data_IF_555558375788
#
_entry.id   IF_555558375788
#
_cell.length_a   1.000
_cell.length_b   1.000
_cell.length_c   1.000
_cell.angle_alpha   90.00
_cell.angle_beta   90.00
_cell.angle_gamma   90.00
#
_symmetry.space_group_name_H-M   'P 1'
#
loop_
_entity.id
_entity.type
_entity.pdbx_description
1 polymer ?
#
# COMPACT_ATOMS: atom_id res chain seq x y z
N UNK A 1 28.24 10.80 38.87
CA UNK A 1 27.60 10.40 38.30
C UNK A 1 27.59 10.11 36.92
N UNK A 2 28.11 9.17 36.32
CA UNK A 2 28.50 9.01 34.42
C UNK A 2 27.02 8.89 34.11
N UNK A 3 26.66 9.98 33.77
CA UNK A 3 25.49 9.64 32.10
C UNK A 3 26.01 8.32 30.96
N UNK A 4 25.85 7.10 31.35
CA UNK A 4 26.13 5.77 30.57
C UNK A 4 25.53 6.75 29.03
N UNK A 5 26.12 7.04 28.23
CA UNK A 5 25.87 7.15 26.80
C UNK A 5 25.47 6.08 26.41
N UNK A 6 23.96 5.75 25.89
CA UNK A 6 23.33 4.90 25.61
C UNK A 6 23.67 4.70 24.20
N UNK A 7 24.79 3.67 23.54
CA UNK A 7 24.60 3.57 22.26
C UNK A 7 23.56 3.62 21.22
N UNK A 8 23.38 4.40 20.51
CA UNK A 8 22.40 4.66 20.08
C UNK A 8 22.71 3.84 18.51
N UNK A 9 21.60 2.67 18.79
CA UNK A 9 21.32 1.89 17.73
C UNK A 9 20.84 2.08 16.56
N UNK A 10 21.96 1.50 15.44
CA UNK A 10 20.90 2.29 14.13
C UNK A 10 20.17 1.21 13.28
N UNK A 11 19.67 1.64 12.60
CA UNK A 11 18.59 0.76 12.00
C UNK A 11 19.00 1.75 10.35
N UNK A 12 18.57 0.43 9.11
CA UNK A 12 19.03 0.65 8.08
C UNK A 12 17.54 -0.01 7.49
N UNK A 13 16.91 0.65 7.25
CA UNK A 13 15.76 0.65 6.48
C UNK A 13 15.31 1.25 4.88
N UNK A 14 15.06 -0.16 3.99
CA UNK A 14 15.54 -0.52 3.03
C UNK A 14 14.11 -0.42 2.07
N UNK A 15 13.38 0.47 1.44
CA UNK A 15 12.04 0.58 0.71
C UNK A 15 12.47 0.13 0.23
N UNK A 16 11.37 -0.69 -0.77
CA UNK A 16 10.63 -0.87 -1.95
C UNK A 16 10.81 0.37 -3.14
N UNK A 17 11.44 1.26 -3.96
CA UNK A 17 11.19 2.27 -5.12
C UNK A 17 9.95 2.39 -5.31
N UNK A 18 8.80 2.23 -4.51
CA UNK A 18 6.98 2.85 -5.07
C UNK A 18 6.74 3.32 -4.25
N UNK A 19 5.43 4.29 -4.22
CA UNK A 19 4.96 5.41 -3.03
C UNK A 19 4.08 4.10 -1.96
N UNK A 20 3.63 3.05 -2.43
CA UNK A 20 2.81 2.28 -1.08
C UNK A 20 3.92 1.47 -0.34
N UNK A 21 5.30 1.89 -0.63
CA UNK A 21 6.52 0.80 -0.09
C UNK A 21 6.81 1.91 0.84
N UNK A 22 7.60 2.78 0.45
CA UNK A 22 8.10 4.63 0.80
C UNK A 22 7.55 4.76 1.87
N UNK A 23 6.02 4.96 1.56
CA UNK A 23 5.46 5.68 2.62
C UNK A 23 5.29 4.76 3.95
N UNK A 24 4.78 3.42 3.99
CA UNK A 24 5.05 2.28 5.62
C UNK A 24 6.26 2.45 5.86
N UNK A 25 7.04 2.40 4.94
CA UNK A 25 8.56 2.27 5.72
C UNK A 25 9.31 3.91 6.53
N UNK A 26 9.14 4.73 5.80
CA UNK A 26 9.35 6.09 6.48
C UNK A 26 8.35 6.56 7.59
N UNK A 27 7.02 5.97 7.87
CA UNK A 27 6.52 6.14 8.67
C UNK A 27 6.71 5.14 9.97
N UNK A 28 7.26 3.69 9.82
CA UNK A 28 7.74 2.77 10.52
C UNK A 28 8.98 3.46 11.28
N UNK A 29 9.67 4.14 10.18
CA UNK A 29 11.16 5.14 10.66
C UNK A 29 10.48 6.27 11.88
N UNK A 30 9.53 6.84 11.61
CA UNK A 30 9.84 8.00 12.36
C UNK A 30 9.05 7.65 13.72
N UNK A 31 8.33 6.66 13.86
CA UNK A 31 8.01 6.10 15.00
C UNK A 31 9.20 5.20 15.83
N UNK A 32 10.18 4.50 14.96
CA UNK A 32 11.39 4.28 16.09
C UNK A 32 12.31 5.08 16.04
N UNK A 33 12.42 6.50 15.69
CA UNK A 33 13.48 7.88 15.61
C UNK A 33 12.77 7.56 17.09
N UNK A 34 11.01 8.19 16.91
CA UNK A 34 11.10 8.67 18.72
C UNK A 34 11.53 7.64 19.56
N UNK A 35 11.83 7.08 19.58
CA UNK A 35 12.31 5.29 20.55
C UNK A 35 13.84 5.37 20.72
N UNK A 36 14.39 6.21 20.23
CA UNK A 36 15.77 6.46 20.11
C UNK A 36 16.82 5.73 19.40
N UNK A 37 16.23 5.25 18.08
CA UNK A 37 16.88 5.01 17.17
C UNK A 37 17.76 5.94 16.55
N UNK A 38 18.44 5.60 15.64
CA UNK A 38 19.22 6.36 14.61
C UNK A 38 19.36 5.41 13.41
N UNK A 39 18.21 6.25 12.27
CA UNK A 39 17.59 6.03 10.61
C UNK A 39 18.34 6.43 10.00
N UNK A 40 18.53 5.31 8.90
CA UNK A 40 19.40 5.51 8.03
C UNK A 40 18.55 4.87 6.64
N UNK A 41 17.94 5.43 5.44
CA UNK A 41 16.85 5.21 4.65
C UNK A 41 18.18 4.91 3.58
N UNK A 42 18.18 3.77 3.38
CA UNK A 42 19.13 3.25 1.83
C UNK A 42 18.08 2.91 0.81
N UNK A 43 18.16 3.97 -0.14
CA UNK A 43 17.31 3.81 -1.22
C UNK A 43 17.63 4.05 -2.60
N UNK A 44 16.92 3.38 -4.01
CA UNK A 44 17.26 3.50 -5.01
C UNK A 44 18.02 5.19 -5.26
N UNK A 45 17.99 4.52 -7.11
CA UNK A 45 18.00 6.27 -7.10
C UNK A 45 16.45 6.57 -7.99
N UNK A 46 16.28 5.29 -8.35
CA UNK A 46 14.75 5.08 -9.12
C UNK A 46 13.88 5.16 -8.50
N UNK A 47 12.62 6.53 -8.25
CA UNK A 47 12.01 7.29 -7.29
C UNK A 47 12.24 7.38 -5.85
N UNK A 48 13.37 7.71 -5.86
CA UNK A 48 13.98 8.61 -4.95
C UNK A 48 13.11 9.02 -3.62
N UNK A 49 13.51 8.54 -2.30
CA UNK A 49 12.41 9.89 -1.98
C UNK A 49 13.31 10.84 -1.08
N UNK A 50 12.51 12.50 -0.97
CA UNK A 50 12.96 12.96 -0.64
C UNK A 50 13.79 13.53 0.45
N UNK A 51 14.64 13.67 1.00
CA UNK A 51 15.71 13.57 2.13
C UNK A 51 14.86 14.76 2.87
N UNK A 52 14.38 16.00 2.40
CA UNK A 52 14.11 17.30 3.03
C UNK A 52 12.74 17.33 3.86
N UNK A 53 11.98 16.40 3.28
CA UNK A 53 10.50 16.07 4.20
C UNK A 53 11.13 15.16 5.56
N UNK A 54 12.06 14.24 6.11
CA UNK A 54 12.58 13.92 7.09
C UNK A 54 14.28 14.15 7.25
N UNK A 55 14.51 15.59 7.67
CA UNK A 55 15.83 15.93 7.89
C UNK A 55 16.75 15.28 9.29
N UNK A 56 15.52 14.55 9.67
CA UNK A 56 16.04 13.62 11.20
C UNK A 56 16.92 12.29 11.11
N UNK A 57 16.56 11.57 9.84
CA UNK A 57 17.33 10.99 9.03
C UNK A 57 18.51 10.79 8.18
N UNK A 58 19.09 9.73 8.04
CA UNK A 58 20.16 10.08 6.96
C UNK A 58 19.45 9.32 5.70
N UNK A 59 19.89 9.86 4.50
CA UNK A 59 19.66 9.27 3.34
C UNK A 59 20.81 8.86 2.09
N UNK A 60 20.72 7.51 2.04
CA UNK A 60 21.91 6.56 1.11
C UNK A 60 21.59 6.65 0.32
N UNK A 61 21.62 7.06 -0.84
CA UNK A 61 21.57 6.23 -2.78
C UNK A 61 22.02 5.43 -2.94
N UNK A 62 21.67 4.26 -3.82
CA UNK A 62 22.38 3.47 -4.35
C UNK A 62 22.29 2.89 -5.36
N UNK A 63 23.17 2.70 -6.46
CA UNK A 63 22.95 2.34 -8.11
C UNK A 63 21.94 1.06 -8.04
N UNK A 64 20.86 1.32 -8.72
CA UNK A 64 19.86 0.45 -9.33
C UNK A 64 19.92 -0.41 -10.74
N UNK A 65 21.27 0.26 -11.41
CA UNK A 65 21.34 -0.04 -12.35
C UNK A 65 19.97 -0.48 -13.69
N UNK A 66 18.99 0.30 -12.99
CA UNK A 66 17.87 0.15 -14.17
C UNK A 66 18.29 0.95 -15.20
N UNK A 67 17.94 0.64 -16.38
CA UNK A 67 17.86 1.30 -17.80
C UNK A 67 16.38 2.10 -18.37
N UNK A 68 16.23 3.44 -19.17
CA UNK A 68 14.93 4.26 -19.33
C UNK A 68 14.33 2.78 -20.20
N UNK A 69 14.71 2.09 -20.73
CA UNK A 69 13.62 0.78 -21.45
C UNK A 69 13.21 0.40 -20.52
N UNK A 70 14.07 -0.33 -19.23
CA UNK A 70 12.91 -1.04 -18.16
C UNK A 70 12.29 -0.12 -17.64
N UNK A 71 12.21 0.79 -17.01
CA UNK A 71 11.44 2.20 -16.62
C UNK A 71 10.28 2.40 -17.67
N UNK A 72 10.39 2.61 -18.72
CA UNK A 72 9.34 2.97 -19.59
C UNK A 72 8.28 1.48 -19.90
N UNK A 73 8.89 0.43 -19.77
CA UNK A 73 8.14 -0.59 -20.15
C UNK A 73 6.81 -0.79 -19.15
N UNK A 74 7.19 -0.17 -17.88
CA UNK A 74 6.12 -0.07 -17.13
C UNK A 74 5.70 -1.77 -16.60
N UNK A 75 6.58 -2.91 -16.85
CA UNK A 75 6.41 -4.00 -16.07
C UNK A 75 7.16 -4.31 -14.95
N UNK A 76 6.36 -4.02 -14.12
CA UNK A 76 6.59 -4.24 -12.74
C UNK A 76 7.33 -5.52 -11.99
N UNK A 77 7.24 -6.35 -12.53
CA UNK A 77 7.79 -7.88 -12.15
C UNK A 77 9.13 -7.83 -12.41
N UNK A 78 9.47 -7.14 -13.81
CA UNK A 78 10.84 -7.27 -14.69
C UNK A 78 11.80 -6.11 -13.65
N UNK A 79 11.28 -5.18 -13.17
CA UNK A 79 12.14 -3.93 -12.74
C UNK A 79 12.24 -4.40 -11.22
N UNK A 80 11.38 -5.40 -10.29
CA UNK A 80 11.56 -5.88 -9.43
C UNK A 80 12.39 -6.94 -9.12
N UNK A 81 12.41 -7.87 -9.92
CA UNK A 81 13.21 -8.75 -10.63
C UNK A 81 15.06 -7.95 -10.94
N UNK A 82 15.30 -7.25 -11.51
CA UNK A 82 16.37 -6.30 -11.78
C UNK A 82 16.89 -5.49 -10.65
N UNK A 83 16.00 -4.64 -9.73
CA UNK A 83 16.28 -3.94 -8.75
C UNK A 83 17.55 -5.51 -7.65
N UNK A 84 16.48 -6.18 -7.15
CA UNK A 84 17.36 -7.17 -6.56
C UNK A 84 18.35 -7.79 -7.18
N UNK A 85 18.95 -8.23 -8.85
CA UNK A 85 19.86 -8.58 -9.04
C UNK A 85 20.83 -7.50 -8.97
N UNK A 86 20.71 -6.66 -9.24
CA UNK A 86 21.48 -5.20 -9.24
C UNK A 86 22.39 -4.31 -7.54
N UNK A 87 21.20 -4.54 -7.28
CA UNK A 87 21.27 -3.38 -5.74
C UNK A 87 22.38 -4.14 -4.86
N UNK A 88 22.19 -5.62 -5.09
CA UNK A 88 23.07 -6.37 -3.88
C UNK A 88 24.63 -6.22 -3.76
N UNK A 89 25.10 -5.73 -4.29
CA UNK A 89 26.76 -5.31 -4.27
C UNK A 89 26.69 -3.77 -3.86
N UNK A 90 25.98 -3.27 -4.01
CA UNK A 90 26.30 -1.94 -3.79
C UNK A 90 25.71 -1.74 -2.43
N UNK A 91 24.68 -2.37 -2.15
CA UNK A 91 24.14 -2.14 -0.66
C UNK A 91 25.13 -3.10 0.22
N UNK A 92 25.71 -4.11 0.08
CA UNK A 92 26.85 -4.76 0.37
C UNK A 92 27.75 -3.73 1.07
N UNK A 93 28.72 -2.63 -0.05
CA UNK A 93 29.11 -2.05 0.06
C UNK A 93 29.06 -0.94 1.02
N UNK A 94 27.59 -0.36 0.75
CA UNK A 94 27.36 0.86 2.00
C UNK A 94 27.06 0.21 2.84
N UNK A 95 26.68 -0.52 3.55
CA UNK A 95 26.50 -1.58 4.90
C UNK A 95 27.97 -1.86 5.34
N UNK A 96 29.30 -2.21 4.63
CA UNK A 96 30.31 -2.43 5.15
C UNK A 96 31.03 -1.02 5.47
N UNK A 97 30.77 -0.35 4.63
CA UNK A 97 30.91 1.62 5.18
C UNK A 97 30.92 1.88 6.54
N UNK A 98 28.74 1.62 6.76
CA UNK A 98 28.63 2.07 7.85
C UNK A 98 29.25 1.55 9.29
N UNK A 99 29.21 0.15 9.28
CA UNK A 99 30.18 -1.04 9.83
C UNK A 99 31.12 -0.30 10.38
N UNK A 100 32.19 0.13 9.36
CA UNK A 100 33.40 1.12 9.65
C UNK A 100 33.52 2.18 11.07
N UNK A 101 32.08 2.75 10.61
CA UNK A 101 32.25 3.84 11.34
C UNK A 101 31.19 3.96 12.77
N UNK A 102 31.24 2.50 12.95
CA UNK A 102 30.01 2.10 13.94
C UNK A 102 30.84 1.26 15.20
N UNK A 103 30.45 1.50 16.61
CA UNK A 103 30.47 0.24 16.84
C UNK A 103 29.83 -1.06 16.81
N UNK A 104 30.73 -2.22 16.94
CA UNK A 104 30.31 -3.72 16.69
C UNK A 104 28.86 -3.86 17.35
N UNK A 105 28.44 -4.59 16.13
CA UNK A 105 27.22 -4.96 16.36
C UNK A 105 25.97 -3.80 16.99
N UNK A 106 25.96 -2.71 16.37
CA UNK A 106 25.07 -1.49 16.46
C UNK A 106 24.08 -1.19 15.64
N UNK A 107 23.92 -1.95 14.37
CA UNK A 107 23.26 -1.92 13.42
C UNK A 107 22.15 -3.12 12.99
N UNK A 108 20.79 -2.86 12.71
CA UNK A 108 19.95 -3.99 12.29
C UNK A 108 19.19 -3.86 10.39
N UNK A 109 19.03 -4.55 10.54
CA UNK A 109 18.22 -4.29 8.78
C UNK A 109 17.04 -3.73 9.04
N UNK A 110 16.06 -3.25 8.81
CA UNK A 110 14.48 -3.28 8.23
C UNK A 110 14.40 -3.58 6.92
N UNK A 111 13.81 -4.46 6.37
CA UNK A 111 13.96 -4.62 4.53
C UNK A 111 12.04 -4.47 4.14
N UNK A 112 12.10 -4.08 3.07
CA UNK A 112 10.48 -4.53 2.53
C UNK A 112 11.00 -6.01 1.62
N UNK A 113 9.35 -6.50 1.71
CA UNK A 113 10.14 -7.62 1.55
C UNK A 113 10.32 -7.65 0.09
N UNK A 114 9.84 -7.33 -0.76
CA UNK A 114 10.44 -7.28 -2.56
C UNK A 114 11.51 -6.65 -2.48
N UNK A 115 12.59 -6.32 -1.67
CA UNK A 115 13.74 -5.65 -1.56
C UNK A 115 14.90 -6.52 -0.92
N UNK A 116 14.10 -8.20 -1.41
CA UNK A 116 14.91 -9.31 -0.55
C UNK A 116 16.63 -9.51 -0.85
N UNK A 117 17.42 -8.82 -1.54
CA UNK A 117 18.31 -8.87 -1.77
C UNK A 117 18.92 -8.73 -0.74
N UNK A 118 18.52 -7.37 0.28
CA UNK A 118 18.91 -6.78 1.94
C UNK A 118 18.92 -7.73 2.78
N UNK A 119 18.31 -9.20 2.72
CA UNK A 119 17.95 -10.24 3.76
C UNK A 119 19.75 -10.94 3.58
N UNK A 120 19.65 -11.24 1.76
CA UNK A 120 21.02 -11.95 1.66
C UNK A 120 22.42 -11.56 1.99
N UNK A 121 22.27 -10.09 1.92
CA UNK A 121 23.49 -9.28 2.17
C UNK A 121 23.55 -9.22 3.64
N UNK A 122 22.47 -9.01 4.63
CA UNK A 122 22.19 -8.93 5.96
C UNK A 122 22.85 -10.49 6.71
N UNK A 123 22.54 -10.97 5.75
CA UNK A 123 22.74 -12.84 6.51
C UNK A 123 24.47 -12.78 6.11
N UNK A 124 24.97 -12.55 4.90
CA UNK A 124 26.22 -12.39 4.74
C UNK A 124 27.26 -11.57 5.16
N UNK A 125 26.66 -10.73 6.62
CA UNK A 125 27.42 -9.65 6.97
C UNK A 125 27.02 -9.72 8.25
N UNK A 126 26.51 -11.03 8.75
CA UNK A 126 26.05 -11.56 10.07
C UNK A 126 24.95 -10.63 11.05
N UNK A 127 24.25 -9.81 10.30
CA UNK A 127 23.39 -8.25 10.50
C UNK A 127 22.04 -8.98 10.58
N UNK A 128 21.26 -9.11 11.99
CA UNK A 128 19.99 -8.95 12.47
C UNK A 128 18.95 -8.16 11.55
N UNK A 129 18.21 -8.99 10.87
CA UNK A 129 17.19 -8.00 9.52
C UNK A 129 15.96 -8.61 10.04
N UNK A 130 15.33 -7.64 10.16
CA UNK A 130 13.29 -7.69 10.16
C UNK A 130 12.57 -7.86 8.84
N UNK A 131 12.17 -8.33 8.31
CA UNK A 131 10.95 -8.24 7.37
C UNK A 131 9.62 -7.14 7.41
N UNK A 132 9.63 -6.55 6.43
CA UNK A 132 8.48 -5.24 6.38
C UNK A 132 7.30 -5.91 5.31
N UNK A 133 6.10 -6.33 5.64
CA UNK A 133 4.96 -6.59 4.70
C UNK A 133 4.03 -5.71 4.28
N UNK A 134 4.10 -4.34 3.20
CA UNK A 134 3.06 -3.61 3.17
C UNK A 134 2.11 -4.04 2.53
N UNK A 135 1.52 -5.28 1.84
CA UNK A 135 0.85 -6.09 1.55
C UNK A 135 -0.48 -6.55 2.75
N UNK A 136 -1.94 -7.00 2.47
CA UNK A 136 -2.35 -7.68 3.51
C UNK A 136 -2.12 -9.04 3.84
N UNK A 137 -2.26 -10.00 4.86
CA UNK A 137 -2.26 -10.86 4.99
C UNK A 137 -2.75 -11.77 4.12
N UNK A 138 -4.34 -11.47 3.92
CA UNK A 138 -5.15 -12.21 3.27
C UNK A 138 -4.52 -12.49 1.72
N UNK A 139 -4.14 -11.43 1.45
CA UNK A 139 -3.05 -11.42 -0.35
C UNK A 139 -1.65 -12.41 -0.19
N UNK A 140 -1.28 -12.09 0.45
CA UNK A 140 0.10 -13.33 1.12
C UNK A 140 -0.63 -14.75 0.95
N UNK A 141 -1.94 -15.09 1.61
CA UNK A 141 -2.47 -16.29 1.47
C UNK A 141 -2.83 -16.97 -0.11
N UNK A 142 -3.54 -15.81 -0.22
CA UNK A 142 -3.76 -15.96 -1.99
C UNK A 142 -2.89 -16.03 -2.63
N UNK A 143 -1.24 -15.61 -2.59
CA UNK A 143 -0.49 -15.69 -3.32
C UNK A 143 0.14 -17.10 -3.56
N UNK A 144 0.00 -17.66 -1.92
CA UNK A 144 0.83 -19.08 -1.54
C UNK A 144 -0.35 -19.85 -2.42
N UNK A 145 -1.71 -20.15 -2.91
CA UNK A 145 -2.69 -20.61 -3.30
C UNK A 145 -2.30 -20.57 -4.63
N UNK A 146 -1.97 -19.02 -5.25
CA UNK A 146 -1.35 -19.68 -6.66
C UNK A 146 -0.17 -20.03 -6.80
N UNK A 147 0.89 -19.83 -6.24
CA UNK A 147 1.89 -20.76 -6.14
C UNK A 147 1.91 -22.31 -6.27
N UNK A 148 0.74 -23.01 -5.48
CA UNK A 148 0.24 -23.93 -5.68
C UNK A 148 0.07 -24.38 -6.66
N UNK A 149 -0.89 -24.07 -7.17
CA UNK A 149 -1.69 -23.93 -8.22
C UNK A 149 -1.03 -23.87 -9.80
N UNK A 150 -0.57 -23.38 -10.01
CA UNK A 150 1.06 -23.32 -10.84
C UNK A 150 2.09 -24.76 -10.57
N UNK A 151 2.26 -25.25 -9.62
CA UNK A 151 3.43 -26.36 -9.39
C UNK A 151 1.87 -27.67 -9.50
N UNK A 152 0.28 -27.59 -9.22
CA UNK A 152 -0.13 -28.32 -10.01
C UNK A 152 -0.67 -28.59 -11.15
N UNK A 153 -0.09 -27.49 -11.65
CA UNK A 153 -0.08 -27.54 -13.38
C UNK A 153 -1.39 -27.11 -13.39
N UNK A 154 -2.32 -26.54 -13.05
CA UNK A 154 -3.81 -26.51 -12.68
C UNK A 154 -4.13 -24.67 -13.00
N UNK A 155 -2.97 -23.95 -13.74
CA UNK A 155 -2.97 -22.64 -14.65
C UNK A 155 -2.30 -22.52 -16.12
N UNK A 156 -2.77 -21.62 -16.63
CA UNK A 156 -4.01 -21.04 -16.32
C UNK A 156 -5.28 -21.87 -16.45
N UNK A 157 -6.02 -21.24 -15.34
CA UNK A 157 -6.99 -22.20 -15.59
C UNK A 157 -8.12 -21.55 -16.54
N UNK A 158 -9.25 -22.53 -17.05
CA UNK A 158 -10.26 -21.97 -17.95
C UNK A 158 -10.66 -20.88 -17.04
N UNK A 159 -11.85 -20.27 -18.23
CA UNK A 159 -12.94 -19.06 -17.73
C UNK A 159 -14.04 -19.41 -17.29
N UNK A 160 -14.18 -20.76 -17.57
CA UNK A 160 -15.33 -21.29 -16.88
C UNK A 160 -14.97 -21.36 -15.27
N UNK A 161 -14.14 -21.37 -15.05
CA UNK A 161 -13.82 -21.53 -13.56
C UNK A 161 -13.56 -19.85 -12.80
N UNK A 162 -13.38 -19.09 -13.48
CA UNK A 162 -13.35 -17.59 -12.71
C UNK A 162 -13.81 -16.99 -12.02
N UNK A 163 -15.45 -17.67 -12.12
CA UNK A 163 -16.50 -17.32 -10.90
C UNK A 163 -16.65 -18.43 -10.10
N UNK A 164 -15.72 -19.32 -9.96
CA UNK A 164 -16.11 -20.22 -8.67
C UNK A 164 -15.38 -19.78 -7.58
N UNK A 165 -15.70 -20.12 -6.44
CA UNK A 165 -15.08 -19.89 -5.59
C UNK A 165 -13.29 -20.37 -5.08
N UNK A 166 -12.45 -20.57 -4.64
CA UNK A 166 -11.65 -21.05 -4.41
C UNK A 166 -11.85 -21.35 -3.20
N UNK A 167 -11.35 -23.50 -3.36
CA UNK A 167 -10.98 -23.86 -1.77
C UNK A 167 -10.31 -23.49 -0.46
N UNK A 168 -10.84 -23.20 0.38
CA UNK A 168 -10.42 -23.04 1.55
C UNK A 168 -9.55 -20.97 1.28
N UNK A 169 -10.21 -20.62 0.47
CA UNK A 169 -10.09 -19.08 0.78
C UNK A 169 -11.51 -18.12 0.69
N UNK A 170 -12.56 -18.73 0.95
CA UNK A 170 -13.44 -18.13 0.88
C UNK A 170 -13.81 -16.64 1.46
N UNK A 171 -13.99 -15.67 1.00
CA UNK A 171 -15.00 -15.64 -0.18
C UNK A 171 -14.61 -15.10 -1.73
N UNK A 172 -13.06 -15.31 -1.88
CA UNK A 172 -12.05 -14.96 -2.99
C UNK A 172 -12.82 -16.48 -3.77
N UNK A 173 -12.38 -15.68 -5.26
CA UNK A 173 -13.07 -16.63 -6.52
C UNK A 173 -11.83 -17.02 -7.25
N UNK A 174 -11.72 -17.60 -8.18
CA UNK A 174 -9.97 -17.66 -9.25
C UNK A 174 -10.20 -16.13 -10.12
N UNK A 175 -11.14 -15.35 -10.53
CA UNK A 175 -10.92 -14.42 -11.09
C UNK A 175 -9.73 -12.94 -10.15
N UNK A 176 -10.25 -13.29 -8.37
CA UNK A 176 -9.85 -12.52 -7.43
C UNK A 176 -8.79 -12.36 -6.83
N UNK A 177 -7.69 -14.07 -7.67
CA UNK A 177 -6.53 -14.22 -7.33
C UNK A 177 -5.45 -13.53 -8.21
N UNK A 178 -4.25 -13.11 -7.14
CA UNK A 178 -3.52 -12.19 -7.41
C UNK A 178 -2.50 -12.86 -8.93
N UNK A 179 -2.98 -12.62 -9.69
CA UNK A 179 -2.24 -12.92 -10.44
C UNK A 179 -1.65 -12.07 -11.51
N UNK A 180 -0.11 -11.77 -12.08
CA UNK A 180 0.14 -10.47 -12.47
C UNK A 180 -0.18 -10.71 -13.95
N UNK A 181 -0.55 -9.78 -14.90
CA UNK A 181 -0.23 -9.27 -16.03
C UNK A 181 0.88 -8.79 -16.69
N UNK A 182 1.53 -8.11 -16.05
CA UNK A 182 2.80 -7.56 -16.44
C UNK A 182 3.69 -8.45 -17.25
N UNK A 183 3.87 -9.88 -16.45
CA UNK A 183 4.97 -10.25 -17.09
C UNK A 183 4.86 -11.99 -17.37
N UNK A 184 5.63 -12.58 -17.68
CA UNK A 184 5.30 -14.06 -18.11
C UNK A 184 5.22 -15.27 -16.12
N UNK A 185 4.53 -15.96 -16.35
CA UNK A 185 4.29 -17.09 -15.34
C UNK A 185 5.58 -17.62 -14.58
N UNK A 186 6.36 -17.57 -15.29
CA UNK A 186 7.69 -17.93 -14.77
C UNK A 186 8.57 -16.94 -13.68
N UNK A 187 8.42 -15.73 -14.09
CA UNK A 187 9.10 -14.80 -13.69
C UNK A 187 7.96 -13.76 -12.54
N UNK A 188 7.14 -13.99 -12.75
CA UNK A 188 5.75 -13.84 -11.12
C UNK A 188 6.19 -14.83 -10.28
N UNK A 189 6.10 -16.25 -10.92
CA UNK A 189 6.51 -17.47 -9.54
C UNK A 189 7.89 -16.76 -8.83
N UNK A 190 8.32 -16.88 -9.35
CA UNK A 190 10.46 -16.39 -8.87
C UNK A 190 10.04 -15.22 -8.22
N UNK A 191 9.28 -14.03 -8.49
CA UNK A 191 9.58 -13.17 -7.54
C UNK A 191 8.65 -13.92 -6.69
N UNK A 192 7.31 -14.25 -6.57
CA UNK A 192 6.56 -14.50 -5.38
C UNK A 192 7.17 -15.10 -4.53
N UNK A 193 7.85 -16.55 -5.06
CA UNK A 193 7.90 -17.83 -3.99
C UNK A 193 9.39 -17.07 -3.28
N UNK A 194 10.21 -15.60 -3.50
CA UNK A 194 11.53 -14.87 -2.70
C UNK A 194 10.24 -14.29 -1.72
N UNK A 195 9.24 -13.14 -2.05
CA UNK A 195 8.48 -12.72 -1.28
C UNK A 195 8.39 -13.42 0.23
N UNK A 196 7.95 -14.88 -0.19
CA UNK A 196 6.91 -15.86 0.92
C UNK A 196 8.30 -16.40 1.52
N UNK A 197 9.79 -16.21 1.41
CA UNK A 197 10.61 -16.76 2.32
C UNK A 197 11.18 -15.84 3.09
N UNK A 198 11.08 -16.00 4.29
CA UNK A 198 11.54 -15.28 5.81
C UNK A 198 13.37 -15.66 5.95
N UNK A 199 13.84 -16.57 5.33
CA UNK A 199 15.27 -16.87 5.78
C UNK A 199 15.92 -16.99 6.94
N UNK A 200 16.56 -15.93 6.99
CA UNK A 200 17.59 -15.87 8.11
C UNK A 200 16.91 -14.72 9.09
N UNK A 201 15.64 -13.92 8.54
CA UNK A 201 14.62 -12.69 9.31
C UNK A 201 14.45 -13.25 10.66
N UNK A 202 15.24 -12.44 11.20
CA UNK A 202 14.92 -12.45 12.71
C UNK A 202 13.20 -12.49 13.39
N UNK A 203 12.67 -11.63 12.48
CA UNK A 203 10.95 -11.28 12.49
C UNK A 203 10.58 -10.73 11.19
N UNK A 204 8.97 -10.84 11.88
CA UNK A 204 8.19 -10.49 10.32
C UNK A 204 7.59 -9.18 10.85
N UNK A 205 7.20 -8.13 10.38
CA UNK A 205 6.71 -7.06 10.31
C UNK A 205 5.11 -6.90 9.12
N UNK A 206 3.96 -6.71 9.58
CA UNK A 206 2.87 -6.77 8.77
C UNK A 206 2.10 -5.32 8.94
N UNK A 207 1.73 -4.70 8.01
CA UNK A 207 0.98 -2.86 8.03
C UNK A 207 -0.47 -3.69 8.03
N UNK A 208 -0.69 -4.19 8.94
CA UNK A 208 -1.92 -4.75 9.22
C UNK A 208 -2.53 -4.63 10.37
N UNK A 209 -3.62 -4.75 11.18
CA UNK A 209 -4.78 -5.21 12.21
C UNK A 209 -5.44 -6.04 12.51
N UNK A 210 -4.96 -6.58 14.04
CA UNK A 210 -5.27 -8.18 14.26
C UNK A 210 -6.90 -8.02 13.92
N UNK A 211 -7.74 -7.65 14.46
CA UNK A 211 -8.96 -7.01 14.31
C UNK A 211 -9.88 -6.92 13.36
N UNK A 212 -8.62 -6.91 12.03
CA UNK A 212 -9.22 -7.15 10.55
C UNK A 212 -8.71 -8.48 10.07
N UNK A 213 -7.74 -8.96 10.29
CA UNK A 213 -7.11 -10.19 9.32
C UNK A 213 -6.87 -11.13 10.65
N UNK A 214 -7.69 -11.53 11.78
CA UNK A 214 -7.41 -12.34 13.19
C UNK A 214 -7.47 -13.63 12.24
N UNK A 215 -8.35 -14.11 10.99
CA UNK A 215 -8.42 -15.63 10.65
C UNK A 215 -7.04 -15.87 10.19
N UNK A 216 -6.79 -15.12 9.19
CA UNK A 216 -5.69 -15.00 8.06
C UNK A 216 -4.19 -15.23 9.30
N UNK A 217 -4.43 -14.04 9.78
CA UNK A 217 -3.11 -14.11 11.30
C UNK A 217 -2.78 -15.70 11.84
N UNK A 218 -3.72 -15.80 12.39
CA UNK A 218 -4.21 -17.25 13.03
C UNK A 218 -3.51 -18.35 12.07
N UNK A 219 -3.20 -18.51 11.03
CA UNK A 219 -3.17 -19.65 10.27
C UNK A 219 -1.89 -19.30 9.74
N UNK A 220 -1.26 -18.05 9.34
CA UNK A 220 -0.08 -17.61 8.96
C UNK A 220 1.35 -17.78 10.35
N UNK A 221 0.40 -17.70 11.45
CA UNK A 221 1.09 -18.05 12.83
C UNK A 221 1.83 -19.60 12.72
N UNK A 222 1.08 -20.29 12.74
CA UNK A 222 0.92 -21.61 12.62
C UNK A 222 1.99 -22.22 11.73
N UNK A 223 2.77 -20.88 10.53
CA UNK A 223 3.55 -21.91 9.77
C UNK A 223 4.73 -20.94 9.68
N UNK A 224 4.64 -19.47 10.56
CA UNK A 224 5.93 -18.94 10.42
C UNK A 224 6.71 -19.43 12.06
N UNK A 225 7.91 -19.82 11.25
CA UNK A 225 9.07 -19.89 13.12
C UNK A 225 9.51 -18.96 13.58
N UNK A 226 9.31 -17.73 12.99
CA UNK A 226 9.61 -16.07 13.48
C UNK A 226 8.61 -15.50 14.33
N UNK A 227 8.61 -14.26 15.00
CA UNK A 227 8.00 -13.46 15.69
C UNK A 227 6.96 -12.83 14.75
N UNK A 228 5.74 -12.61 14.61
CA UNK A 228 5.30 -11.67 13.51
C UNK A 228 4.53 -10.22 14.41
N UNK A 229 4.64 -9.38 13.68
CA UNK A 229 4.68 -8.08 14.63
C UNK A 229 3.44 -7.39 13.79
N UNK A 230 2.18 -7.21 14.08
CA UNK A 230 1.00 -6.52 13.12
C UNK A 230 0.61 -5.51 13.85
N UNK A 231 1.10 -4.04 13.04
CA UNK A 231 1.91 -3.12 13.74
C UNK A 231 0.94 -1.75 13.21
N UNK A 232 -0.16 -2.28 11.95
CA UNK A 232 -0.70 -1.41 10.88
C UNK A 232 -1.79 -1.19 12.16
N UNK A 233 -2.41 0.19 11.45
CA UNK A 233 -2.02 0.80 10.22
C UNK A 233 -0.62 2.17 10.79
N UNK A 234 0.13 1.91 9.50
CA UNK A 234 1.38 2.64 9.91
C UNK A 234 0.79 4.03 9.93
N UNK A 235 0.23 4.68 8.62
CA UNK A 235 -0.43 6.01 8.89
C UNK A 235 -0.31 6.82 10.04
N UNK A 236 -0.86 5.58 10.61
CA UNK A 236 -1.50 6.05 12.03
C UNK A 236 -0.59 6.27 13.43
N UNK A 237 0.93 5.58 13.20
CA UNK A 237 1.35 5.08 14.44
C UNK A 237 2.44 6.17 15.08
N UNK A 238 2.75 7.39 14.00
CA UNK A 238 3.04 8.59 14.20
C UNK A 238 2.84 9.36 13.05
N UNK A 239 2.54 10.74 13.32
CA UNK A 239 2.97 11.98 12.21
C UNK A 239 4.03 12.04 11.75
N UNK A 240 3.77 11.39 10.35
CA UNK A 240 4.98 11.67 9.75
C UNK A 240 4.94 12.89 9.31
N UNK A 241 6.49 13.32 8.74
CA UNK A 241 6.13 14.69 7.35
C UNK A 241 5.65 14.10 6.07
N UNK A 242 5.76 14.77 4.83
CA UNK A 242 4.67 14.22 3.81
C UNK A 242 6.02 12.99 3.28
N UNK A 243 5.40 11.93 2.93
CA UNK A 243 6.13 10.70 3.13
C UNK A 243 6.08 10.48 0.97
N UNK A 244 5.41 11.78 0.59
CA UNK A 244 4.69 11.48 -0.94
C UNK A 244 5.63 11.61 -1.78
N UNK A 245 5.75 10.85 -3.33
CA UNK A 245 6.71 11.04 -4.28
C UNK A 245 6.59 12.53 -5.20
N UNK A 246 5.41 12.68 -5.12
CA UNK A 246 4.40 13.56 -5.69
C UNK A 246 4.24 14.93 -4.59
N UNK A 247 4.08 15.97 -5.42
CA UNK A 247 4.16 17.21 -4.39
C UNK A 247 2.39 17.23 -4.89
N UNK A 248 2.46 17.48 -3.27
CA UNK A 248 0.78 17.36 -3.05
C UNK A 248 -0.35 18.58 -3.10
N UNK A 249 -1.21 18.93 -3.70
CA UNK A 249 -2.24 20.30 -3.97
C UNK A 249 -3.13 20.47 -2.84
N UNK A 250 -2.81 21.32 -1.89
CA UNK A 250 -3.15 21.32 -0.85
C UNK A 250 -4.48 22.42 -0.95
N UNK A 251 -4.42 22.86 -2.34
CA UNK A 251 -5.72 23.39 -2.59
C UNK A 251 -7.43 22.87 -2.75
N UNK A 252 -7.30 21.35 -2.67
CA UNK A 252 -8.43 20.57 -3.03
C UNK A 252 -8.96 20.67 -1.18
N UNK A 253 -8.04 21.07 -0.19
CA UNK A 253 -8.30 20.90 1.22
C UNK A 253 -9.05 22.07 1.34
N UNK A 254 -8.72 23.53 0.97
CA UNK A 254 -9.63 24.55 1.03
C UNK A 254 -11.15 24.30 0.00
N UNK A 255 -10.92 23.39 -0.80
CA UNK A 255 -12.32 23.49 -1.80
C UNK A 255 -12.92 22.49 -0.64
N UNK A 256 -12.81 21.60 -0.46
CA UNK A 256 -13.09 20.57 0.58
C UNK A 256 -14.21 21.33 2.00
N UNK A 257 -13.28 22.31 2.61
CA UNK A 257 -13.59 23.22 2.73
C UNK A 257 -15.15 23.74 3.20
N UNK A 258 -15.96 23.97 1.87
CA UNK A 258 -16.61 24.57 1.40
C UNK A 258 -18.01 23.50 1.00
N UNK A 259 -17.75 22.34 1.78
CA UNK A 259 -18.50 21.18 1.04
C UNK A 259 -19.46 20.60 1.79
N UNK A 260 -20.80 20.44 2.31
CA UNK A 260 -21.08 19.71 3.14
C UNK A 260 -20.80 18.43 3.87
N UNK A 261 -21.03 17.97 4.90
CA UNK A 261 -20.47 16.77 5.94
C UNK A 261 -21.05 15.68 4.92
N UNK A 262 -20.16 14.30 4.83
CA UNK A 262 -20.42 13.68 3.99
C UNK A 262 -20.79 13.75 2.87
N UNK A 263 -20.81 14.65 1.83
CA UNK A 263 -21.16 14.96 0.78
C UNK A 263 -20.24 14.50 -0.06
N UNK A 264 -19.47 14.81 -0.52
CA UNK A 264 -17.89 14.42 -1.55
C UNK A 264 -17.48 12.75 -1.64
N UNK A 265 -17.60 12.44 -2.78
CA UNK A 265 -16.51 11.51 -2.85
C UNK A 265 -15.45 11.50 -3.31
N UNK A 266 -14.46 11.00 -2.68
CA UNK A 266 -13.52 11.41 -2.92
C UNK A 266 -12.64 10.26 -4.30
N UNK A 267 -11.78 10.24 -5.42
CA UNK A 267 -11.29 9.16 -5.94
C UNK A 267 -10.28 9.61 -6.38
N UNK A 268 -9.48 8.35 -6.43
CA UNK A 268 -8.34 8.16 -6.36
C UNK A 268 -7.50 6.48 -6.27
N UNK A 269 -7.19 6.35 -7.88
CA UNK A 269 -6.28 5.27 -8.61
C UNK A 269 -4.91 4.65 -8.05
N UNK A 270 -4.53 5.51 -7.00
CA UNK A 270 -3.14 4.79 -5.96
C UNK A 270 -1.99 5.40 -7.84
N UNK A 271 -0.57 5.18 -7.36
CA UNK A 271 0.49 5.83 -7.91
C UNK A 271 0.68 5.32 -8.97
N UNK A 272 0.56 4.01 -9.62
CA UNK A 272 0.95 3.38 -10.37
C UNK A 272 -0.24 3.44 -11.42
N UNK A 273 -1.47 2.78 -11.30
CA UNK A 273 -2.49 2.53 -12.09
C UNK A 273 -2.35 3.44 -12.91
N UNK A 274 -3.11 2.79 -14.08
CA UNK A 274 -3.47 3.77 -15.44
C UNK A 274 -4.93 3.49 -15.88
N UNK A 275 -5.30 4.40 -16.77
CA UNK A 275 -6.78 4.25 -17.22
C UNK A 275 -6.48 4.02 -18.47
N UNK A 276 -7.51 4.25 -19.75
CA UNK A 276 -7.97 4.26 -20.68
C UNK A 276 -8.55 5.59 -20.94
N UNK A 277 -8.74 5.98 -22.37
CA UNK A 277 -9.67 7.02 -22.35
C UNK A 277 -11.16 6.80 -22.66
N UNK A 278 -11.24 5.21 -22.77
CA UNK A 278 -13.09 4.92 -22.89
C UNK A 278 -13.20 4.91 -21.21
N UNK A 279 -12.16 4.26 -20.11
CA UNK A 279 -12.65 4.26 -18.66
C UNK A 279 -12.37 5.90 -18.31
N UNK A 280 -12.04 6.73 -18.79
CA UNK A 280 -11.49 8.13 -18.44
C UNK A 280 -13.00 8.55 -18.93
N UNK A 281 -13.57 8.59 -19.86
CA UNK A 281 -15.00 9.02 -20.32
C UNK A 281 -16.37 8.51 -19.46
N UNK A 282 -16.26 7.05 -19.25
CA UNK A 282 -17.12 6.43 -18.62
C UNK A 282 -17.16 7.24 -16.82
N UNK A 283 -15.71 6.85 -16.74
CA UNK A 283 -15.58 7.97 -15.09
C UNK A 283 -16.29 8.98 -14.58
N UNK A 284 -15.95 9.95 -16.22
CA UNK A 284 -16.29 10.55 -15.83
C UNK A 284 -17.88 11.59 -15.59
N UNK A 285 -18.26 10.94 -16.75
CA UNK A 285 -19.44 10.91 -17.07
C UNK A 285 -20.64 10.41 -15.69
N UNK A 286 -20.17 9.13 -15.47
CA UNK A 286 -20.69 8.77 -14.31
C UNK A 286 -20.61 9.67 -13.19
N UNK A 287 -19.45 10.10 -12.87
CA UNK A 287 -19.45 10.99 -11.57
C UNK A 287 -20.47 12.35 -11.98
N UNK A 288 -20.33 13.03 -13.12
CA UNK A 288 -21.55 14.06 -13.95
C UNK A 288 -22.68 13.64 -13.16
N UNK A 289 -22.73 12.70 -13.85
CA UNK A 289 -24.20 11.88 -13.59
C UNK A 289 -24.99 11.72 -12.37
N UNK A 290 -23.83 11.19 -11.11
CA UNK A 290 -24.57 11.03 -9.93
C UNK A 290 -24.87 12.33 -9.06
N UNK A 291 -24.34 13.78 -9.41
CA UNK A 291 -24.27 14.80 -9.26
C UNK A 291 -24.08 15.07 -7.83
N UNK A 292 -23.27 14.22 -7.52
CA UNK A 292 -22.58 13.90 -5.93
C UNK A 292 -21.57 15.11 -6.45
N UNK A 293 -20.98 15.90 -5.16
CA UNK A 293 -19.58 16.73 -5.27
C UNK A 293 -18.65 15.34 -4.65
N UNK A 294 -17.63 15.69 -6.19
CA UNK A 294 -16.21 14.78 -5.87
C UNK A 294 -15.20 15.72 -6.07
N UNK A 295 -13.97 14.98 -5.60
CA UNK A 295 -12.72 15.29 -5.54
C UNK A 295 -12.24 13.77 -6.19
N UNK A 296 -11.42 14.41 -7.84
CA UNK A 296 -10.32 13.28 -8.29
C UNK A 296 -9.17 13.64 -8.61
N UNK A 297 -8.59 12.67 -8.12
CA UNK A 297 -7.08 12.38 -8.27
C UNK A 297 -6.32 12.29 -9.68
N UNK A 298 -6.11 12.51 -10.35
CA UNK A 298 -5.82 12.49 -11.57
C UNK A 298 -4.17 12.87 -12.26
N UNK A 299 -3.69 11.91 -11.94
CA UNK A 299 -1.72 11.80 -11.91
C UNK A 299 -1.42 12.31 -13.36
N UNK A 300 -0.74 12.87 -13.51
CA UNK A 300 0.08 13.07 -14.76
C UNK A 300 0.44 11.75 -15.41
N UNK A 301 0.40 11.42 -16.80
CA UNK A 301 0.23 10.16 -16.99
C UNK A 301 -0.54 9.07 -16.75
N UNK A 302 -1.03 9.22 -16.20
CA UNK A 302 -2.12 8.23 -15.79
C UNK A 302 -3.06 7.54 -16.45
N UNK A 303 -3.44 8.82 -17.75
CA UNK A 303 -4.24 8.33 -18.42
C UNK A 303 -3.63 7.91 -20.07
N UNK A 304 -3.53 7.03 -20.64
CA UNK A 304 -2.78 6.21 -21.67
C UNK A 304 -3.11 7.29 -22.88
N UNK A 305 -1.51 7.72 -23.11
CA UNK A 305 -1.60 8.48 -24.45
C UNK A 305 -2.00 10.24 -24.12
N UNK A 306 -1.56 10.54 -22.77
CA UNK A 306 -2.18 11.65 -22.17
C UNK A 306 -1.54 12.29 -21.53
N UNK A 307 -1.06 13.47 -21.04
CA UNK A 307 -0.21 13.85 -19.91
C UNK A 307 -0.75 14.60 -18.69
N UNK A 308 -1.96 14.80 -18.75
CA UNK A 308 -2.75 14.99 -17.53
C UNK A 308 -4.16 14.65 -18.34
N UNK A 309 -5.28 16.08 -18.21
CA UNK A 309 -6.57 16.36 -18.71
C UNK A 309 -7.00 16.55 -19.83
N UNK A 310 -6.01 16.25 -20.94
CA UNK A 310 -6.76 16.82 -22.40
C UNK A 310 -6.96 15.81 -22.96
N UNK A 311 -7.18 14.72 -22.61
CA UNK A 311 -7.84 13.38 -22.63
C UNK A 311 -9.94 13.85 -22.14
N UNK A 312 -10.03 14.28 -21.61
CA UNK A 312 -11.27 14.47 -20.39
C UNK A 312 -12.36 14.73 -21.54
N UNK A 313 -13.68 14.00 -21.55
CA UNK A 313 -14.81 14.55 -22.76
C UNK A 313 -14.85 16.04 -22.79
N UNK A 314 -15.50 16.19 -23.83
CA UNK A 314 -15.12 18.05 -24.20
C UNK A 314 -17.09 17.99 -23.54
N UNK A 315 -17.12 18.75 -22.72
CA UNK A 315 -18.21 19.72 -21.78
C UNK A 315 -17.97 18.85 -20.68
N UNK A 316 -17.20 18.55 -20.03
CA UNK A 316 -17.00 17.76 -18.73
C UNK A 316 -17.00 18.42 -17.60
N UNK A 317 -16.17 19.57 -18.08
CA UNK A 317 -15.52 20.84 -17.02
C UNK A 317 -16.23 21.95 -16.88
N UNK A 318 -17.31 22.09 -17.70
CA UNK A 318 -18.55 22.86 -17.83
C UNK A 318 -19.68 22.25 -17.15
N UNK A 319 -19.71 21.16 -17.31
CA UNK A 319 -21.17 19.94 -16.82
C UNK A 319 -20.91 20.05 -15.13
N UNK A 320 -19.51 19.93 -14.28
CA UNK A 320 -19.32 19.15 -13.42
C UNK A 320 -19.48 20.91 -12.56
N UNK A 321 -18.94 22.20 -13.20
CA UNK A 321 -18.68 23.61 -11.94
C UNK A 321 -18.07 22.75 -11.48
N UNK A 322 -19.01 23.67 -10.47
CA UNK A 322 -17.96 24.10 -8.85
C UNK A 322 -18.05 22.55 -7.91
N UNK A 323 -19.01 21.81 -8.73
CA UNK A 323 -19.11 20.50 -8.00
C UNK A 323 -17.92 19.06 -7.66
N UNK A 324 -17.38 19.66 -9.28
CA UNK A 324 -16.07 18.50 -9.22
C UNK A 324 -15.09 19.47 -8.41
N UNK A 325 -13.27 18.55 -8.07
CA UNK A 325 -12.70 19.24 -8.16
C UNK A 325 -11.46 18.29 -8.79
N UNK A 326 -10.88 18.54 -9.79
CA UNK A 326 -9.58 17.63 -10.38
C UNK A 326 -8.62 18.12 -9.58
N UNK A 327 -7.50 17.40 -9.41
CA UNK A 327 -6.09 17.71 -9.19
C UNK A 327 -5.27 16.99 -9.43
N UNK A 328 -3.82 17.18 -9.73
CA UNK A 328 -2.72 15.74 -10.15
C UNK A 328 -2.34 15.33 -8.79
N UNK A 329 -2.16 15.41 -7.58
CA UNK A 329 -1.83 14.88 -6.73
C UNK A 329 -2.93 15.32 -5.33
N UNK A 330 -3.32 14.43 -4.31
CA UNK A 330 -4.17 14.88 -3.27
C UNK A 330 -3.18 14.50 -1.82
N UNK A 331 -3.11 15.42 -0.81
CA UNK A 331 -3.09 14.94 0.47
C UNK A 331 -3.63 13.92 1.18
N UNK A 332 -4.26 12.47 0.79
CA UNK A 332 -5.37 12.09 0.77
C UNK A 332 -5.82 11.46 2.37
N UNK A 333 -4.26 11.52 3.09
CA UNK A 333 -4.74 11.45 4.43
C UNK A 333 -5.74 12.16 5.10
N UNK A 334 -4.97 13.83 4.31
CA UNK A 334 -5.88 14.85 5.54
C UNK A 334 -7.45 14.69 4.40
N UNK A 335 -7.29 14.41 3.12
CA UNK A 335 -8.49 14.34 2.36
C UNK A 335 -9.63 13.48 3.00
N UNK A 336 -8.94 11.91 3.38
CA UNK A 336 -10.17 11.03 3.60
C UNK A 336 -10.26 11.28 5.31
N UNK A 337 -9.48 12.41 6.02
CA UNK A 337 -9.66 12.24 7.47
C UNK A 337 -10.85 13.82 7.58
N UNK A 338 -10.84 14.39 6.40
CA UNK A 338 -12.04 15.89 6.26
C UNK A 338 -13.22 15.63 6.34
N UNK A 339 -14.19 15.94 7.08
CA UNK A 339 -15.74 15.55 7.13
C UNK A 339 -16.18 15.58 6.06
N UNK A 340 -15.96 16.32 5.26
CA UNK A 340 -16.84 16.46 4.00
C UNK A 340 -16.77 15.19 3.04
N UNK A 341 -16.05 14.29 3.23
CA UNK A 341 -15.74 13.35 2.62
C UNK A 341 -16.83 12.48 2.81
N UNK A 342 -17.38 11.52 2.01
CA UNK A 342 -18.70 10.48 2.20
C UNK A 342 -18.22 9.32 1.89
N UNK A 343 -17.62 9.44 0.96
CA UNK A 343 -16.92 8.06 0.44
C UNK A 343 -15.97 8.18 -0.53
N UNK A 344 -15.50 6.62 -0.51
CA UNK A 344 -13.96 6.88 -1.68
C UNK A 344 -13.91 5.53 -2.64
N UNK A 345 -13.75 6.37 -4.20
CA UNK A 345 -13.91 5.38 -4.68
C UNK A 345 -12.14 5.51 -5.26
N UNK A 346 -11.64 3.94 -5.15
CA UNK A 346 -10.32 3.38 -5.06
C UNK A 346 -10.17 1.91 -6.00
N UNK A 347 -8.83 2.19 -6.47
CA UNK A 347 -8.47 0.89 -6.96
C UNK A 347 -7.90 0.19 -6.13
N UNK A 348 -8.33 0.31 -4.33
CA UNK A 348 -8.09 -0.50 -3.41
C UNK A 348 -6.76 -1.26 -3.14
N UNK A 349 -5.42 -1.03 -3.44
CA UNK A 349 -4.78 -0.66 -2.74
C UNK A 349 -4.46 -1.04 -1.49
N UNK A 350 -3.67 -1.44 -0.72
CA UNK A 350 -3.54 -1.84 1.00
C UNK A 350 -3.57 -0.97 1.68
N UNK A 351 -2.57 0.16 1.55
CA UNK A 351 -2.27 1.14 2.07
C UNK A 351 -3.65 2.23 2.31
N UNK A 352 -4.45 2.83 0.64
CA UNK A 352 -5.64 3.14 0.73
C UNK A 352 -6.86 2.75 1.37
N UNK A 353 -6.58 1.30 1.48
CA UNK A 353 -8.06 0.53 2.11
C UNK A 353 -7.78 0.62 3.72
N UNK A 354 -6.72 0.43 4.43
CA UNK A 354 -6.17 1.06 5.75
C UNK A 354 -6.27 2.39 6.12
N UNK A 355 -5.82 3.34 5.15
CA UNK A 355 -6.34 4.62 5.75
C UNK A 355 -7.91 5.48 5.70
N UNK A 356 -8.86 4.33 4.72
CA UNK A 356 -10.07 4.36 4.48
C UNK A 356 -11.39 3.97 5.69
N UNK A 357 -10.44 2.73 6.11
CA UNK A 357 -11.02 2.16 6.92
C UNK A 357 -10.63 2.62 8.61
N UNK A 358 -9.60 3.57 8.82
CA UNK A 358 -9.31 4.03 9.55
C UNK A 358 -9.43 5.37 10.01
N UNK A 359 -10.14 6.08 9.05
CA UNK A 359 -11.30 7.00 8.63
C UNK A 359 -12.72 7.12 8.71
N UNK A 360 -12.82 6.10 8.72
CA UNK A 360 -14.27 5.45 8.46
C UNK A 360 -14.78 5.47 6.86
N UNK A 361 -14.58 5.64 6.18
CA UNK A 361 -14.53 6.36 4.93
C UNK A 361 -14.97 4.82 4.26
N UNK A 362 -16.32 4.70 4.00
CA UNK A 362 -16.72 3.21 2.95
C UNK A 362 -16.51 3.34 1.45
N UNK A 363 -16.15 2.24 0.76
CA UNK A 363 -15.38 2.76 -0.46
C UNK A 363 -16.37 2.23 -1.78
N UNK A 364 -15.74 2.57 -2.97
CA UNK A 364 -16.06 2.00 -4.22
C UNK A 364 -15.40 1.46 -4.71
N UNK A 365 -15.06 0.42 -4.91
CA UNK A 365 -13.88 -0.61 -5.67
C UNK A 365 -13.79 -0.67 -6.93
N UNK A 366 -12.76 -0.15 -7.60
CA UNK A 366 -12.21 -1.23 -9.21
C UNK A 366 -10.77 -1.02 -8.96
N UNK A 367 -10.99 -2.35 -8.79
CA UNK A 367 -9.39 -2.86 -8.43
C UNK A 367 -8.83 -3.32 -10.08
N UNK A 368 -7.64 -2.79 -10.25
CA UNK A 368 -6.94 -2.52 -11.69
C UNK A 368 -6.00 -3.67 -11.69
N UNK A 369 -5.02 -4.09 -11.11
CA UNK A 369 -4.22 -5.62 -11.12
C UNK A 369 -3.74 -6.26 -9.74
N UNK A 370 -3.30 -7.34 -9.82
CA UNK A 370 -2.47 -8.22 -8.67
C UNK A 370 -3.31 -7.94 -7.32
N UNK A 371 -2.90 -7.89 -6.20
CA UNK A 371 -3.90 -7.80 -4.51
C UNK A 371 -4.99 -7.08 -4.69
N UNK A 372 -4.42 -6.02 -5.31
CA UNK A 372 -6.27 -5.29 -5.52
C UNK A 372 -7.38 -5.79 -6.21
N UNK A 373 -7.32 -6.58 -6.55
CA UNK A 373 -8.47 -7.87 -6.68
C UNK A 373 -9.28 -8.45 -5.30
N UNK A 374 -7.74 -9.14 -4.48
CA UNK A 374 -8.28 -9.82 -3.12
C UNK A 374 -8.76 -8.50 -2.48
N UNK A 375 -8.03 -7.57 -2.54
CA UNK A 375 -8.74 -6.41 -1.50
C UNK A 375 -10.28 -5.90 -1.94
N UNK A 376 -10.32 -5.57 -3.11
CA UNK A 376 -11.44 -5.80 -3.41
C UNK A 376 -12.86 -6.02 -2.90
N UNK A 377 -12.59 -7.40 -2.95
CA UNK A 377 -13.19 -8.94 -2.49
C UNK A 377 -13.39 -8.61 -1.27
N UNK A 378 -12.16 -8.29 -0.31
CA UNK A 378 -12.20 -8.71 1.14
C UNK A 378 -13.11 -7.25 1.37
N UNK A 379 -13.18 -5.95 1.12
CA UNK A 379 -13.47 -4.69 1.76
C UNK A 379 -15.01 -4.85 1.55
N UNK A 380 -15.66 -5.44 0.39
CA UNK A 380 -17.00 -5.58 -0.03
C UNK A 380 -17.56 -7.21 0.34
N UNK A 381 -17.11 -8.10 0.88
CA UNK A 381 -17.66 -9.10 1.36
C UNK A 381 -17.37 -9.26 2.78
N UNK A 382 -15.91 -9.30 3.33
CA UNK A 382 -15.72 -9.57 4.44
C UNK A 382 -15.80 -8.17 5.31
N UNK A 383 -15.66 -7.15 5.36
CA UNK A 383 -15.14 -6.01 5.57
C UNK A 383 -16.45 -5.01 5.72
N UNK A 384 -17.43 -5.46 4.56
CA UNK A 384 -19.12 -5.10 4.25
C UNK A 384 -18.85 -3.51 4.12
N UNK A 385 -17.78 -2.71 4.14
CA UNK A 385 -17.69 -1.23 3.91
C UNK A 385 -17.51 -0.86 2.39
N UNK A 386 -17.46 -1.97 1.55
CA UNK A 386 -17.61 -1.14 0.04
C UNK A 386 -18.36 -2.16 -1.22
N UNK A 387 -18.39 -1.11 -2.14
CA UNK A 387 -19.13 -1.45 -3.29
C UNK A 387 -18.44 -2.02 -4.38
N UNK A 388 -17.98 -3.30 -4.74
CA UNK A 388 -17.20 -3.39 -5.88
C UNK A 388 -17.73 -3.68 -7.23
N UNK A 389 -17.23 -2.72 -8.56
CA UNK A 389 -17.55 -2.63 -9.66
C UNK A 389 -16.53 -4.00 -10.06
N UNK A 390 -17.55 -4.78 -10.77
CA UNK A 390 -17.00 -6.27 -11.29
C UNK A 390 -16.75 -6.38 -13.00
N UNK A 391 -17.45 -5.87 -13.35
CA UNK A 391 -17.83 -5.43 -14.80
C UNK A 391 -16.80 -4.33 -15.48
N UNK A 392 -16.42 -4.64 -16.90
CA UNK A 392 -16.08 -3.16 -18.09
C UNK A 392 -16.97 -1.91 -17.12
N UNK A 393 -16.33 -1.10 -16.88
CA UNK A 393 -16.18 0.18 -16.36
C UNK A 393 -17.79 0.88 -17.18
N UNK A 394 -18.96 1.32 -16.80
CA UNK A 394 -19.69 1.83 -17.17
C UNK A 394 -20.19 3.32 -16.62
N UNK A 395 -20.54 3.80 -17.03
CA UNK A 395 -21.10 5.95 -16.58
C UNK A 395 -22.55 5.06 -15.93
N UNK A 396 -23.21 4.55 -16.43
CA UNK A 396 -24.55 3.87 -15.40
C UNK A 396 -24.30 3.06 -14.76
N UNK A 397 -23.71 2.15 -14.11
CA UNK A 397 -22.84 1.16 -13.22
C UNK A 397 -22.15 1.82 -12.18
N UNK A 398 -21.13 3.02 -12.42
CA UNK A 398 -20.86 4.29 -11.55
C UNK A 398 -21.80 5.31 -11.42
N UNK A 399 -22.44 5.64 -11.84
CA UNK A 399 -23.86 6.64 -11.45
C UNK A 399 -24.48 5.96 -10.17
N UNK A 400 -25.13 4.62 -10.37
CA UNK A 400 -25.73 3.93 -9.49
C UNK A 400 -24.64 3.47 -8.06
N UNK A 401 -23.52 3.37 -8.80
CA UNK A 401 -22.80 3.48 -7.16
C UNK A 401 -22.17 4.29 -6.27
N UNK A 402 -22.11 5.61 -6.80
CA UNK A 402 -21.60 6.32 -5.93
C UNK A 402 -23.39 6.67 -5.14
N UNK A 403 -24.78 6.76 -6.04
CA UNK A 403 -26.10 7.07 -5.25
C UNK A 403 -25.98 6.25 -4.36
N UNK A 404 -25.74 4.74 -4.56
CA UNK A 404 -26.17 3.44 -3.74
C UNK A 404 -24.77 3.68 -2.65
N UNK A 405 -23.90 4.11 -2.67
CA UNK A 405 -22.73 4.81 -1.57
C UNK A 405 -23.34 5.73 -0.30
N UNK A 406 -23.45 6.68 -1.21
CA UNK A 406 -23.09 8.67 -0.94
C UNK A 406 -25.16 8.96 -0.55
N UNK A 407 -25.73 8.31 -1.24
CA UNK A 407 -27.52 8.57 -1.19
C UNK A 407 -28.48 8.06 -0.58
N UNK A 408 -28.01 7.28 -1.08
CA UNK A 408 -29.49 5.80 -0.97
C UNK A 408 -29.43 4.99 0.32
N UNK A 409 -31.00 4.53 0.63
CA UNK A 409 -30.66 3.76 1.71
C UNK A 409 -30.00 2.66 2.01
N UNK A 410 -29.88 2.06 1.24
CA UNK A 410 -29.18 0.53 0.81
C UNK A 410 -27.79 0.76 1.07
N UNK A 411 -27.51 2.18 0.89
CA UNK A 411 -26.04 2.74 1.17
C UNK A 411 -25.72 2.77 3.50
N UNK A 412 -26.97 2.88 4.09
CA UNK A 412 -26.72 3.09 5.45
C UNK A 412 -26.08 2.19 6.17
N UNK A 413 -26.48 1.02 5.81
CA UNK A 413 -25.66 0.21 6.41
C UNK A 413 -24.25 -0.24 5.81
N UNK A 414 -23.80 -0.26 4.84
CA UNK A 414 -22.31 0.43 4.68
C UNK A 414 -21.49 1.55 5.40
N UNK A 415 -22.07 2.63 5.44
CA UNK A 415 -21.63 3.51 6.07
C UNK A 415 -21.57 3.44 7.63
N UNK A 416 -22.42 2.84 8.18
CA UNK A 416 -22.25 2.69 9.52
C UNK A 416 -21.72 1.58 10.11
N UNK A 417 -21.24 0.20 9.02
CA UNK A 417 -20.06 -1.00 9.27
C UNK A 417 -18.91 0.09 9.55
N UNK A 418 -18.22 1.07 8.34
CA UNK A 418 -17.52 1.78 8.20
C UNK A 418 -17.07 2.50 9.66
N UNK A 419 -18.39 3.11 10.19
CA UNK A 419 -17.49 3.56 11.12
C UNK A 419 -17.41 2.69 12.29
N UNK A 420 -17.77 1.50 12.14
CA UNK A 420 -17.53 0.54 13.48
C UNK A 420 -16.80 0.05 13.57
N UNK A 421 -15.71 -0.12 11.87
CA UNK A 421 -14.19 -1.10 11.85
C UNK A 421 -13.92 0.38 12.55
N UNK A 422 -13.61 1.58 11.98
CA UNK A 422 -13.07 2.65 12.32
C UNK A 422 -12.43 2.50 14.13
N UNK A 423 -13.72 2.56 14.42
CA UNK A 423 -14.07 2.52 16.36
C UNK A 423 -12.92 1.12 16.71
N UNK A 424 -12.74 0.31 15.71
CA UNK A 424 -11.90 -0.86 15.98
C UNK A 424 -10.63 -0.82 15.73
N UNK A 425 -10.00 0.01 14.83
CA UNK A 425 -8.72 0.21 14.54
C UNK A 425 -8.52 0.88 15.89
N UNK A 426 -9.18 1.95 16.20
CA UNK A 426 -9.18 2.95 16.94
C UNK A 426 -8.26 2.52 18.45
N UNK A 427 -8.99 1.30 18.59
CA UNK A 427 -8.78 0.79 19.99
C UNK A 427 -7.50 -0.41 19.96
N UNK A 428 -7.60 -0.70 18.36
CA UNK A 428 -6.12 -1.28 18.85
C UNK A 428 -4.97 -0.73 18.91
N UNK A 429 -5.20 0.49 18.43
CA UNK A 429 -3.72 1.86 18.05
C UNK A 429 -3.93 2.56 19.57
N UNK A 430 -5.00 2.42 20.20
CA UNK A 430 -4.64 3.43 21.33
C UNK A 430 -4.85 2.37 22.54
N UNK A 431 -3.88 1.84 22.97
CA UNK A 431 -3.32 0.59 24.48
C UNK A 431 -3.78 -1.06 23.97
N UNK A 432 -4.74 -0.94 22.75
CA UNK A 432 -4.45 -2.41 22.12
C UNK A 432 -3.73 -3.06 21.49
N UNK A 433 -3.86 -4.03 20.47
CA UNK A 433 -3.02 -5.20 19.78
C UNK A 433 -1.61 -4.99 19.20
N UNK A 434 -2.29 -3.66 18.30
CA UNK A 434 -0.94 -2.73 17.49
C UNK A 434 0.00 -2.24 18.29
N UNK A 435 -0.63 -1.58 19.62
CA UNK A 435 0.36 -0.88 20.04
C UNK A 435 1.47 -1.68 21.33
N UNK A 436 0.77 -3.11 21.75
CA UNK A 436 1.73 -3.60 22.03
C UNK A 436 2.53 -4.61 21.16
N UNK A 437 2.17 -4.67 19.88
CA UNK A 437 3.56 -5.26 19.10
C UNK A 437 4.23 -4.01 18.61
N UNK A 438 4.11 -3.00 18.75
CA UNK A 438 5.28 -1.92 18.31
C UNK A 438 6.32 -1.95 19.61
N UNK A 439 5.46 -1.73 20.61
CA UNK A 439 6.48 -2.04 22.27
C UNK A 439 7.44 -3.23 22.00
N UNK A 440 6.61 -4.73 22.03
CA UNK A 440 7.78 -5.50 21.68
C UNK A 440 8.19 -5.79 20.38
N UNK A 441 8.04 -4.97 19.68
CA UNK A 441 8.73 -4.76 18.27
C UNK A 441 10.09 -4.49 18.71
N UNK A 442 10.15 -2.94 19.28
CA UNK A 442 11.02 -2.14 19.94
C UNK A 442 11.72 -2.68 20.79
N UNK A 443 11.55 -3.90 21.92
CA UNK A 443 12.26 -4.79 22.58
C UNK A 443 13.15 -5.43 21.80
N UNK A 444 12.49 -5.93 21.17
CA UNK A 444 13.31 -6.88 20.10
C UNK A 444 14.53 -6.59 19.46
N UNK A 445 14.03 -4.96 19.07
CA UNK A 445 15.21 -4.92 17.95
C UNK A 445 16.84 -4.18 19.11
N UNK A 446 16.06 -3.71 20.32
CA UNK A 446 17.13 -3.56 21.34
C UNK A 446 17.63 -4.76 22.20
N UNK A 447 17.13 -5.85 21.90
CA UNK A 447 17.95 -7.10 22.22
C UNK A 447 18.59 -7.54 21.22
N UNK A 448 19.03 -7.00 19.79
CA UNK A 448 19.90 -7.56 19.16
C UNK A 448 21.25 -7.28 19.89
#
# INVERSE_FOLDING_TARGET
MEKKTQSCKRLVLVPCPYQGHINPMLQLGTFLHSKGFSITIVHTHFNSPNPSNHPEFTFLPIPDGLTEHEILSGNLVAILLALNANCKASFQQCLTQLMEQEPQNSISIIYDDIMYFSEAVANYLNIPSIVLRTVSITNFIARSTVLQLLSKGSFPFPESMSRNPVPDLDPLRFKDLPISNFDTYENYSKLVVNLHNVRTSSAVIWNTVDCLEQSSLAQIQQQCQVPIFTIGPLHKIATAASTSLLEEDMGCIAWLDKQSHNSVIYVSLGSVASISEKELAEMAWGLAKSKQPFLWVIRPGSICGSDWIELLPQGFIEAIGEKGCIVKWAPQRQVLAHDAVGGFWSHCGWNSTLESLSEGVPMICWPCFSDQKVHARYVSQVCKIGIQLENELERGEIERAVRKLMVDDDGKGIRARAKELKEKIEVSMKGGSSYHCLNELVKLIRSF
#
